data_IF_061326143784
#
_entry.id   IF_061326143784
#
_cell.length_a   1.000
_cell.length_b   1.000
_cell.length_c   1.000
_cell.angle_alpha   90.00
_cell.angle_beta   90.00
_cell.angle_gamma   90.00
#
_symmetry.space_group_name_H-M   'P 1'
#
loop_
_entity.id
_entity.type
_entity.pdbx_description
1 polymer ?
#
# COMPACT_ATOMS: atom_id res chain seq x y z
N UNK A 1 -3.30 3.64 12.92
CA UNK A 1 -4.83 3.42 11.94
C UNK A 1 -4.65 2.88 11.26
N UNK A 2 -5.67 1.18 11.58
CA UNK A 2 -5.34 -0.42 10.77
C UNK A 2 -5.97 0.45 9.07
N UNK A 3 -5.05 -0.19 8.01
CA UNK A 3 -5.43 0.10 6.60
C UNK A 3 -7.26 -0.45 6.33
N UNK A 4 -7.34 -1.22 6.86
CA UNK A 4 -8.70 -1.62 6.77
C UNK A 4 -10.20 -0.26 7.36
N UNK A 5 -9.53 0.34 8.19
CA UNK A 5 -10.35 1.61 8.91
C UNK A 5 -10.16 2.80 7.55
N UNK A 6 -9.16 2.91 7.27
CA UNK A 6 -8.85 3.65 5.55
C UNK A 6 -9.17 3.54 4.97
N UNK A 7 -9.63 1.84 3.91
CA UNK A 7 -10.50 1.94 3.28
C UNK A 7 -11.99 2.06 3.47
N UNK A 8 -12.68 2.38 4.69
CA UNK A 8 -13.61 2.88 5.24
C UNK A 8 -13.70 4.24 5.21
N UNK A 9 -13.13 5.08 5.39
CA UNK A 9 -13.50 6.21 5.75
C UNK A 9 -12.63 6.98 4.54
N UNK A 10 -11.61 6.57 3.67
CA UNK A 10 -11.25 7.12 2.18
C UNK A 10 -12.19 7.51 1.27
N UNK A 11 -12.57 8.60 0.80
CA UNK A 11 -13.50 8.28 -0.52
C UNK A 11 -13.28 7.28 -1.59
N UNK A 12 -14.41 6.87 -1.91
CA UNK A 12 -13.62 6.36 -3.62
C UNK A 12 -12.88 7.44 -4.22
N UNK A 13 -11.82 6.12 -4.90
CA UNK A 13 -10.84 7.28 -5.72
C UNK A 13 -10.22 7.87 -5.20
N UNK A 14 -9.98 7.89 -3.91
CA UNK A 14 -9.09 8.31 -3.05
C UNK A 14 -7.62 8.62 -2.64
N UNK A 15 -7.12 8.93 -1.81
CA UNK A 15 -4.82 8.75 -1.78
C UNK A 15 -5.01 8.33 -0.69
N UNK A 16 -4.39 7.74 -0.49
CA UNK A 16 -3.58 7.33 0.55
C UNK A 16 -1.94 7.45 0.77
N UNK A 17 -1.24 7.90 1.41
CA UNK A 17 0.13 8.56 1.64
C UNK A 17 0.65 7.40 2.85
N UNK A 18 1.62 6.48 2.05
CA UNK A 18 2.02 5.40 3.45
C UNK A 18 3.53 6.06 3.55
N UNK A 19 3.98 6.36 4.93
CA UNK A 19 5.06 6.79 4.89
C UNK A 19 6.46 5.73 5.31
N UNK A 20 5.88 4.52 6.03
CA UNK A 20 7.02 3.31 6.15
C UNK A 20 6.77 1.88 4.85
N UNK A 21 6.51 2.78 3.71
CA UNK A 21 6.51 1.33 2.78
C UNK A 21 8.14 0.52 2.67
N UNK A 22 8.94 1.31 3.14
CA UNK A 22 10.48 0.66 3.21
C UNK A 22 10.82 -0.65 4.47
N UNK A 23 9.21 -0.66 5.21
CA UNK A 23 9.53 -1.64 6.10
C UNK A 23 8.64 -2.95 5.83
N UNK A 24 9.43 -4.20 5.80
CA UNK A 24 8.94 -5.55 4.80
C UNK A 24 7.14 -5.35 5.47
N UNK A 25 6.88 -5.35 6.67
CA UNK A 25 5.33 -6.15 7.43
C UNK A 25 4.58 -4.64 6.96
N UNK A 26 4.70 -3.49 6.73
CA UNK A 26 4.09 -2.48 5.58
C UNK A 26 3.50 -2.77 4.60
N UNK A 27 4.58 -3.06 3.86
CA UNK A 27 4.91 -3.23 2.63
C UNK A 27 3.68 -5.01 1.93
N UNK A 28 3.97 -5.79 3.04
CA UNK A 28 3.13 -6.78 2.73
C UNK A 28 1.89 -6.84 3.11
N UNK A 29 1.36 -6.03 3.77
CA UNK A 29 -0.50 -5.57 4.72
C UNK A 29 -0.54 -4.87 3.35
N UNK A 30 -0.04 -3.70 2.59
CA UNK A 30 -0.28 -2.92 1.22
C UNK A 30 -0.29 -3.98 0.08
N UNK A 31 0.33 -5.11 -0.03
CA UNK A 31 0.44 -6.09 -1.27
C UNK A 31 -1.23 -6.69 -0.93
N UNK A 32 -1.54 -7.58 0.43
CA UNK A 32 -2.67 -7.82 0.35
C UNK A 32 -3.98 -7.21 0.04
N UNK A 33 -3.98 -5.67 0.55
CA UNK A 33 -4.69 -4.98 0.07
C UNK A 33 -4.86 -4.80 -1.48
N UNK A 34 -3.75 -4.78 -1.80
CA UNK A 34 -4.01 -4.60 -3.85
C UNK A 34 -4.08 -5.94 -4.61
N UNK A 35 -3.72 -6.69 -3.90
CA UNK A 35 -4.31 -8.17 -4.52
C UNK A 35 -6.15 -7.98 -4.18
N UNK A 36 -6.47 -8.03 -2.89
CA UNK A 36 -7.52 -8.26 -2.23
C UNK A 36 -9.02 -7.29 -3.01
N UNK A 37 -8.59 -5.98 -2.50
CA UNK A 37 -9.54 -4.81 -3.08
C UNK A 37 -9.34 -3.76 -4.10
N UNK A 38 -8.15 -4.32 -4.68
CA UNK A 38 -8.19 -3.79 -6.05
C UNK A 38 -7.31 -1.99 -5.69
N UNK A 39 -6.66 -2.32 -4.38
CA UNK A 39 -6.18 -0.98 -4.18
C UNK A 39 -4.77 -0.93 -5.57
N UNK A 40 -4.14 0.45 -5.70
CA UNK A 40 -3.57 0.78 -6.96
C UNK A 40 -2.55 1.67 -7.09
N UNK A 41 -1.36 1.09 -6.67
CA UNK A 41 -0.45 1.85 -6.28
C UNK A 41 0.06 2.55 -7.33
N UNK A 42 0.82 3.95 -7.07
CA UNK A 42 0.55 5.14 -8.39
C UNK A 42 2.43 4.97 -8.50
N UNK A 43 2.80 4.32 -9.75
CA UNK A 43 4.10 4.67 -10.18
C UNK A 43 4.76 6.17 -9.67
N UNK A 44 6.46 5.94 -9.54
CA UNK A 44 6.93 6.99 -9.47
C UNK A 44 6.56 8.32 -8.64
N UNK A 45 5.44 8.04 -8.01
CA UNK A 45 5.00 8.59 -7.07
C UNK A 45 5.96 10.02 -6.22
N UNK A 46 7.15 8.83 -5.76
CA UNK A 46 8.38 9.68 -4.64
C UNK A 46 9.46 9.10 -5.39
N UNK A 47 10.08 9.29 -6.43
CA UNK A 47 11.08 9.67 -7.60
C UNK A 47 11.89 10.32 -6.94
N UNK A 48 11.80 11.46 -6.56
CA UNK A 48 12.77 12.09 -6.06
C UNK A 48 12.80 12.37 -4.26
N UNK A 49 12.00 11.13 -3.59
CA UNK A 49 11.71 11.09 -1.59
C UNK A 49 13.01 10.36 -1.13
N UNK A 50 13.27 10.24 -0.12
CA UNK A 50 13.94 9.35 0.75
C UNK A 50 13.86 8.29 0.13
N UNK A 51 14.88 7.78 -0.49
CA UNK A 51 15.24 6.24 -0.43
C UNK A 51 15.59 5.92 0.50
N UNK A 52 14.95 4.48 1.34
CA UNK A 52 15.59 3.18 1.77
C UNK A 52 16.18 1.80 1.70
N UNK A 53 17.00 1.75 2.54
CA UNK A 53 17.29 0.01 2.29
C UNK A 53 15.97 -1.01 2.81
N UNK A 54 14.90 -2.08 1.75
CA UNK A 54 13.89 -2.48 2.21
C UNK A 54 14.66 -3.13 3.87
N UNK A 55 13.82 -2.69 4.94
CA UNK A 55 14.06 -3.52 6.27
C UNK A 55 15.20 -2.69 7.05
N UNK A 56 15.46 -1.80 6.70
CA UNK A 56 17.44 -1.17 6.95
C UNK A 56 18.18 -2.26 6.49
N UNK A 57 18.06 -3.40 5.67
CA UNK A 57 19.31 -4.21 5.34
C UNK A 57 20.33 -3.66 4.09
N UNK A 58 21.13 -2.98 4.74
CA UNK A 58 22.06 -2.67 3.83
C UNK A 58 22.77 -3.59 2.20
N UNK A 59 22.21 -4.33 2.11
CA UNK A 59 22.29 -5.67 1.33
C UNK A 59 21.28 -5.45 0.02
N UNK A 60 19.89 -5.19 0.62
CA UNK A 60 18.87 -4.97 0.24
C UNK A 60 18.73 -3.87 -0.81
N UNK A 61 17.85 -3.69 -1.75
CA UNK A 61 17.03 -3.09 -2.68
C UNK A 61 16.75 -1.48 -1.79
N UNK A 62 17.58 -0.61 -2.66
CA UNK A 62 16.68 0.87 -2.40
C UNK A 62 15.55 1.01 -3.31
N UNK A 63 14.49 1.63 -1.68
CA UNK A 63 13.14 1.98 -2.67
C UNK A 63 12.46 3.66 -1.90
N UNK A 64 11.92 4.33 -2.31
CA UNK A 64 11.58 5.13 -1.90
C UNK A 64 10.49 4.78 -0.30
N UNK A 65 11.04 5.96 0.35
CA UNK A 65 10.75 5.80 2.00
C UNK A 65 9.20 5.20 1.83
N UNK A 66 8.03 6.61 1.54
CA UNK A 66 6.87 6.51 1.03
C UNK A 66 6.08 6.22 -0.31
N UNK A 67 5.07 5.08 -0.22
CA UNK A 67 4.24 5.33 -1.47
C UNK A 67 2.79 5.71 -1.57
N UNK A 68 2.22 6.09 -2.96
CA UNK A 68 1.23 6.85 -2.93
C UNK A 68 0.14 5.52 -3.33
N UNK A 69 -0.93 5.44 -2.89
CA UNK A 69 -1.91 4.34 -3.23
C UNK A 69 -3.50 4.79 -4.05
N UNK A 70 -3.96 4.59 -4.75
CA UNK A 70 -5.09 5.07 -5.40
C UNK A 70 -5.88 4.02 -4.70
N UNK A 71 -7.37 4.31 -4.08
CA UNK A 71 -8.30 3.42 -3.63
C UNK A 71 -9.35 2.70 -5.39
N UNK A 72 -10.16 1.96 -5.33
CA UNK A 72 -11.07 1.82 -6.16
C UNK A 72 -12.17 3.11 -6.52
N UNK A 73 -12.73 2.89 -7.38
CA UNK A 73 -13.98 3.78 -7.54
C UNK A 73 -14.73 3.71 -6.91
N UNK A 74 -15.12 1.86 -6.75
CA UNK A 74 -16.27 1.43 -6.46
C UNK A 74 -15.60 0.47 -4.67
N UNK A 75 -16.03 0.92 -3.83
CA UNK A 75 -15.80 0.35 -2.41
C UNK A 75 -16.52 -0.92 -2.25
N UNK A 76 -17.25 -1.70 -3.04
CA UNK A 76 -17.47 -3.41 -2.93
C UNK A 76 -16.48 -3.96 -2.26
N UNK A 77 -16.64 -4.83 -1.05
CA UNK A 77 -16.20 -5.68 -0.62
C UNK A 77 -16.34 -6.96 -1.12
N UNK A 78 -15.52 -7.61 -1.30
CA UNK A 78 -15.75 -9.16 -1.90
C UNK A 78 -16.05 -9.91 -0.74
N UNK A 79 -16.76 -11.64 -1.23
CA UNK A 79 -16.55 -11.52 -0.22
C UNK A 79 -15.30 -12.63 0.34
N UNK A 80 -15.68 -13.25 1.73
CA UNK A 80 -14.25 -13.73 2.11
C UNK A 80 -13.57 -14.68 1.49
N UNK A 81 -14.00 -15.84 0.81
CA UNK A 81 -13.70 -16.45 -0.46
C UNK A 81 -12.67 -15.75 -1.47
N UNK A 82 -12.70 -14.85 -1.50
CA UNK A 82 -11.82 -13.81 -2.89
C UNK A 82 -10.78 -13.33 -2.75
N UNK A 83 -10.31 -13.23 -0.53
CA UNK A 83 -9.11 -12.69 -0.35
C UNK A 83 -7.94 -13.42 -0.23
N UNK A 84 -7.25 -13.28 -0.57
CA UNK A 84 -5.70 -13.27 -1.04
C UNK A 84 -4.46 -13.66 0.43
N UNK A 85 -4.37 -14.68 0.77
CA UNK A 85 -3.55 -14.56 1.55
C UNK A 85 -2.02 -14.30 1.88
N UNK A 86 -1.49 -13.49 2.30
CA UNK A 86 0.00 -12.74 2.17
C UNK A 86 1.21 -13.81 1.60
#
# INVERSE_FOLDING_TARGET
MDLYFLHKIVRPGGLIVMDDDWTPSVRTVVRYYERSLGWAAIPDAFTGGTLRNIGDDPAAELVPRCRAIRLPESMAEPPFEQFHPF
#
